data_IF_884036097213
#
_entry.id   IF_884036097213
#
_cell.length_a   1.000
_cell.length_b   1.000
_cell.length_c   1.000
_cell.angle_alpha   90.00
_cell.angle_beta   90.00
_cell.angle_gamma   90.00
#
_symmetry.space_group_name_H-M   'P 1'
#
loop_
_entity.id
_entity.type
_entity.pdbx_description
1 polymer ?
#
# COMPACT_ATOMS: atom_id res chain seq x y z
N UNK A 1 21.01 9.03 20.06
CA UNK A 1 19.97 9.09 19.26
C UNK A 1 19.17 10.06 19.42
N UNK A 2 19.27 11.34 20.27
CA UNK A 2 18.53 12.20 20.86
C UNK A 2 18.61 13.91 20.39
N UNK A 3 20.42 13.95 20.18
CA UNK A 3 20.59 15.21 19.19
C UNK A 3 20.55 15.41 18.18
N UNK A 4 19.86 16.41 17.87
CA UNK A 4 19.13 17.57 16.68
C UNK A 4 20.31 18.08 15.91
N UNK A 5 21.18 18.30 16.66
CA UNK A 5 22.63 18.96 15.90
C UNK A 5 23.57 18.10 15.43
N UNK A 6 23.58 16.70 15.77
CA UNK A 6 24.47 15.67 15.60
C UNK A 6 23.56 14.43 14.61
N UNK A 7 22.26 14.01 14.76
CA UNK A 7 21.53 12.82 14.43
C UNK A 7 20.64 13.61 13.35
N UNK A 8 19.96 13.62 12.09
CA UNK A 8 19.08 13.58 11.99
C UNK A 8 17.91 12.98 12.38
N UNK A 9 16.89 13.01 12.47
CA UNK A 9 15.60 12.33 13.03
C UNK A 9 15.27 11.37 12.50
N UNK A 10 15.61 11.10 10.72
CA UNK A 10 15.08 10.96 9.95
C UNK A 10 15.89 9.35 10.33
N UNK A 11 17.28 9.38 10.73
CA UNK A 11 18.26 8.55 10.68
C UNK A 11 18.10 7.77 11.91
N UNK A 12 17.53 8.15 13.05
CA UNK A 12 17.38 8.10 14.33
C UNK A 12 16.22 7.32 14.74
N UNK A 13 15.25 7.27 13.72
CA UNK A 13 14.17 6.19 13.39
C UNK A 13 14.42 4.85 13.00
N UNK A 14 15.39 5.41 11.80
CA UNK A 14 15.69 4.31 10.81
C UNK A 14 16.65 3.56 11.52
N UNK A 15 17.40 3.60 12.69
CA UNK A 15 18.10 3.07 13.77
C UNK A 15 17.36 1.92 14.39
N UNK A 16 16.49 2.74 15.03
CA UNK A 16 15.73 2.45 16.38
C UNK A 16 14.80 1.28 15.63
N UNK A 17 14.16 1.78 14.13
CA UNK A 17 13.50 0.24 13.78
C UNK A 17 14.69 -0.63 13.29
N UNK A 18 15.43 -0.57 12.80
CA UNK A 18 16.32 -1.61 12.92
C UNK A 18 16.65 -2.46 14.03
N UNK A 19 16.93 -2.08 15.13
CA UNK A 19 17.35 -2.43 16.42
C UNK A 19 16.07 -3.34 16.61
N UNK A 20 14.98 -3.02 16.56
CA UNK A 20 14.00 -3.73 17.09
C UNK A 20 13.66 -4.89 16.20
N UNK A 21 13.75 -4.69 14.88
CA UNK A 21 13.45 -5.36 13.86
C UNK A 21 14.68 -6.90 14.30
N UNK A 22 15.88 -6.66 14.03
CA UNK A 22 17.03 -7.31 14.36
C UNK A 22 17.02 -7.79 15.66
N UNK A 23 16.46 -7.69 16.70
CA UNK A 23 16.30 -8.51 18.18
C UNK A 23 15.23 -9.33 18.10
N UNK A 24 13.90 -9.56 16.94
CA UNK A 24 13.15 -10.48 16.80
C UNK A 24 13.22 -11.24 15.94
N UNK A 25 14.30 -10.54 14.51
CA UNK A 25 14.40 -12.21 13.89
C UNK A 25 16.02 -11.79 13.56
N UNK A 26 16.76 -11.35 12.35
CA UNK A 26 17.95 -10.96 12.31
C UNK A 26 18.23 -9.77 11.53
N UNK A 27 19.43 -9.23 11.39
CA UNK A 27 19.90 -8.30 11.08
C UNK A 27 20.00 -8.10 9.74
N UNK A 28 19.76 -9.19 8.77
CA UNK A 28 19.84 -9.30 7.55
C UNK A 28 18.37 -9.04 7.39
N UNK A 29 17.12 -9.35 8.06
CA UNK A 29 15.66 -8.82 8.32
C UNK A 29 15.61 -7.75 8.05
N UNK A 30 16.59 -6.98 9.32
CA UNK A 30 16.25 -5.57 9.54
C UNK A 30 16.75 -4.57 8.78
N UNK A 31 17.72 -5.67 7.96
CA UNK A 31 18.25 -4.36 6.51
C UNK A 31 17.33 -4.10 5.31
N UNK A 32 16.63 -5.66 5.17
CA UNK A 32 15.66 -5.77 4.13
C UNK A 32 14.56 -5.08 4.11
N UNK A 33 14.19 -4.70 5.40
CA UNK A 33 12.86 -4.24 5.79
C UNK A 33 13.33 -2.58 5.72
N UNK A 34 14.44 -2.24 6.17
CA UNK A 34 14.58 -0.98 5.95
C UNK A 34 14.90 -0.39 4.74
N UNK A 35 15.30 -1.09 4.14
CA UNK A 35 15.78 -0.94 1.88
C UNK A 35 14.52 -0.88 1.58
N UNK A 36 13.66 -1.86 2.04
CA UNK A 36 11.70 -1.89 1.43
C UNK A 36 11.34 -0.89 1.81
N UNK A 37 11.33 -0.41 2.93
CA UNK A 37 10.69 1.21 3.61
C UNK A 37 11.07 2.52 3.06
N UNK A 38 12.46 1.81 2.86
CA UNK A 38 12.88 3.38 2.00
C UNK A 38 12.46 3.49 0.43
N UNK A 39 12.69 1.98 -0.66
CA UNK A 39 11.71 1.94 -1.78
C UNK A 39 10.03 2.34 -1.87
N UNK A 40 9.26 2.08 -0.60
CA UNK A 40 8.02 1.97 -0.56
C UNK A 40 7.59 3.36 -0.54
N UNK A 41 7.90 3.94 0.72
CA UNK A 41 7.71 5.15 1.56
C UNK A 41 8.52 6.21 0.83
N UNK A 42 9.89 6.27 1.03
CA UNK A 42 10.67 7.39 0.47
C UNK A 42 10.82 7.52 -1.23
N UNK A 43 10.56 6.90 -1.54
CA UNK A 43 10.80 6.39 -3.49
C UNK A 43 9.53 6.35 -4.04
N UNK A 44 8.13 5.87 -3.63
CA UNK A 44 7.29 5.78 -3.96
C UNK A 44 7.17 4.47 -5.06
N UNK A 45 7.84 3.48 -4.95
CA UNK A 45 7.94 1.92 -5.06
C UNK A 45 6.64 1.59 -4.96
N UNK A 46 6.20 0.70 -5.78
CA UNK A 46 5.66 -0.81 -5.15
C UNK A 46 6.02 -1.87 -3.75
N UNK A 47 5.37 -2.15 -3.25
CA UNK A 47 6.25 -2.93 -2.61
C UNK A 47 6.11 -4.60 -2.92
N UNK A 48 7.55 -4.88 -2.61
CA UNK A 48 7.83 -6.20 -3.28
C UNK A 48 6.45 -7.43 -2.87
N UNK A 49 6.44 -7.45 -1.66
CA UNK A 49 4.99 -8.07 -1.09
C UNK A 49 3.88 -7.77 -1.05
N UNK A 50 3.19 -7.65 -2.17
CA UNK A 50 1.23 -6.91 -1.92
C UNK A 50 0.76 -8.32 -2.04
N UNK A 51 -0.14 -8.24 -0.98
CA UNK A 51 -1.27 -8.76 -0.56
C UNK A 51 -2.03 -9.38 -2.54
N UNK A 52 -2.18 -10.93 -2.31
CA UNK A 52 -2.90 -11.15 -3.73
C UNK A 52 -4.32 -11.14 -2.77
N UNK A 53 -4.77 -10.80 -3.77
CA UNK A 53 -7.23 -10.93 -3.53
C UNK A 53 -7.01 -11.78 -5.18
N UNK A 54 -7.99 -13.35 -4.73
CA UNK A 54 -8.60 -13.61 -6.01
C UNK A 54 -10.23 -12.64 -6.01
N UNK A 55 -10.35 -12.79 -7.06
CA UNK A 55 -11.58 -12.02 -7.78
C UNK A 55 -11.99 -12.68 -9.17
N UNK A 56 -13.48 -12.34 -9.44
CA UNK A 56 -13.92 -13.12 -10.87
C UNK A 56 -13.56 -12.08 -11.62
N UNK A 57 -13.69 -12.73 -12.69
CA UNK A 57 -13.26 -11.33 -14.32
C UNK A 57 -14.35 -11.18 -14.91
N UNK A 58 -15.23 -10.23 -13.85
CA UNK A 58 -16.98 -9.39 -14.06
C UNK A 58 -16.28 -8.14 -13.39
N UNK A 59 -17.04 -7.36 -14.43
CA UNK A 59 -17.03 -5.76 -14.36
C UNK A 59 -17.60 -5.42 -12.66
N UNK A 60 -16.49 -4.91 -11.87
CA UNK A 60 -16.97 -4.46 -10.31
C UNK A 60 -16.83 -3.12 -10.08
N UNK A 61 -18.10 -2.43 -9.36
CA UNK A 61 -17.67 -1.03 -9.09
C UNK A 61 -16.25 -1.12 -7.94
N UNK A 62 -15.35 0.34 -8.64
CA UNK A 62 -14.93 0.85 -7.85
C UNK A 62 -14.77 0.44 -6.40
N UNK A 63 -15.82 0.98 -5.61
CA UNK A 63 -16.21 0.90 -4.46
C UNK A 63 -16.74 -0.07 -3.93
N UNK A 64 -17.55 -1.34 -4.36
CA UNK A 64 -17.14 -2.62 -3.82
C UNK A 64 -15.49 -3.13 -4.26
N UNK A 65 -15.03 -2.96 -5.63
CA UNK A 65 -13.51 -4.13 -5.93
C UNK A 65 -12.89 -3.48 -4.50
N UNK A 66 -12.57 -1.89 -3.67
CA UNK A 66 -11.89 -1.66 -2.50
C UNK A 66 -12.11 -2.45 -1.27
N UNK A 67 -13.51 -2.66 -1.18
CA UNK A 67 -14.20 -3.37 -0.12
C UNK A 67 -13.88 -5.27 -0.47
N UNK A 68 -13.89 -6.11 -1.30
CA UNK A 68 -13.58 -6.94 -1.33
C UNK A 68 -12.14 -7.01 -1.34
N UNK A 69 -11.09 -6.23 -1.73
CA UNK A 69 -9.89 -6.19 -1.37
C UNK A 69 -9.61 -5.86 -0.07
N UNK A 70 -10.70 -5.69 0.66
CA UNK A 70 -9.94 -5.53 2.21
C UNK A 70 -9.20 -3.98 2.51
N UNK A 71 -9.49 -3.30 1.53
CA UNK A 71 -8.41 -1.96 1.72
C UNK A 71 -9.74 -0.81 2.26
N UNK A 72 -10.70 -1.14 2.42
CA UNK A 72 -11.82 -0.52 3.72
C UNK A 72 -12.23 -0.92 4.28
N UNK A 73 -13.19 -0.74 5.30
CA UNK A 73 -14.08 -0.87 6.27
C UNK A 73 -15.05 -0.79 5.90
N UNK A 74 -15.84 -0.26 5.02
CA UNK A 74 -17.07 -0.44 4.52
C UNK A 74 -17.05 0.54 3.69
N UNK A 75 -18.61 0.28 2.60
CA UNK A 75 -18.84 0.92 1.39
C UNK A 75 -18.81 2.33 1.15
N UNK A 76 -19.19 2.87 2.22
CA UNK A 76 -19.30 4.21 2.28
C UNK A 76 -17.91 4.73 2.66
N UNK A 77 -16.87 4.28 3.11
CA UNK A 77 -15.82 4.78 3.50
C UNK A 77 -15.46 4.16 2.41
N UNK A 78 -15.42 2.89 1.40
CA UNK A 78 -15.09 2.81 -0.43
C UNK A 78 -15.10 4.10 -1.21
N UNK A 79 -16.20 4.43 -1.00
CA UNK A 79 -17.08 5.58 -1.53
C UNK A 79 -16.03 7.55 -1.39
N UNK A 80 -15.93 7.66 0.08
CA UNK A 80 -15.32 8.64 0.41
C UNK A 80 -13.84 8.38 -0.10
N UNK A 81 -13.37 7.70 0.12
CA UNK A 81 -11.62 7.73 -0.38
C UNK A 81 -11.73 7.69 -1.88
N UNK A 82 -12.55 7.53 -2.70
CA UNK A 82 -12.45 7.28 -4.25
C UNK A 82 -13.22 8.71 -4.84
N UNK A 83 -13.54 9.40 -3.96
CA UNK A 83 -13.81 11.02 -3.65
C UNK A 83 -12.86 12.08 -3.16
N UNK A 84 -12.46 11.31 -2.66
CA UNK A 84 -11.07 12.24 -2.01
C UNK A 84 -9.88 11.98 -3.38
N UNK A 85 -9.62 13.50 -3.62
CA UNK A 85 -8.83 13.71 -4.57
C UNK A 85 -7.29 12.82 -4.43
N UNK A 86 -7.15 12.02 -5.42
CA UNK A 86 -5.26 10.99 -5.61
C UNK A 86 -5.66 10.47 -4.17
N UNK A 87 -6.77 9.62 -3.73
CA UNK A 87 -6.67 8.96 -2.44
C UNK A 87 -7.22 7.67 -3.04
N UNK A 88 -7.14 7.03 -4.33
CA UNK A 88 -7.65 5.43 -4.81
C UNK A 88 -6.50 5.64 -6.22
N UNK A 89 -5.99 4.98 -6.18
CA UNK A 89 -5.39 4.83 -7.93
C UNK A 89 -5.25 2.88 -8.16
N UNK A 90 -5.60 2.77 -9.25
CA UNK A 90 -5.65 1.35 -9.80
C UNK A 90 -4.55 1.52 -11.58
N UNK A 91 -3.43 0.44 -11.27
CA UNK A 91 -2.25 0.25 -12.05
C UNK A 91 -2.00 1.86 -12.53
N UNK A 92 -1.47 2.50 -11.61
CA UNK A 92 -1.37 4.04 -11.67
C UNK A 92 -2.01 4.92 -11.92
N UNK A 93 -2.94 5.09 -12.51
CA UNK A 93 -3.84 5.58 -12.78
C UNK A 93 -5.01 6.10 -11.33
N UNK A 94 -5.06 7.47 -11.39
CA UNK A 94 -6.12 7.85 -10.37
C UNK A 94 -7.65 7.67 -10.88
N UNK A 95 -8.63 7.46 -10.24
CA UNK A 95 -9.94 6.76 -10.20
C UNK A 95 -10.43 8.09 -9.30
N UNK A 96 -11.78 8.88 -9.67
CA UNK A 96 -12.73 9.65 -8.93
C UNK A 96 -14.22 9.17 -8.87
N UNK A 97 -14.27 8.60 -9.63
CA UNK A 97 -15.61 8.21 -9.76
C UNK A 97 -16.02 6.56 -9.29
N UNK A 98 -16.71 6.54 -7.64
CA UNK A 98 -16.90 5.38 -7.24
C UNK A 98 -17.59 4.86 -8.03
N UNK A 99 -18.39 4.78 -8.93
CA UNK A 99 -19.64 3.76 -9.49
C UNK A 99 -18.39 3.51 -11.08
N UNK A 100 -17.25 4.03 -10.96
CA UNK A 100 -16.42 3.48 -12.30
C UNK A 100 -16.47 1.65 -12.26
N UNK A 101 -16.71 1.23 -13.50
CA UNK A 101 -16.98 -0.58 -13.58
C UNK A 101 -15.18 -0.42 -13.93
N UNK A 102 -14.88 -1.50 -13.51
CA UNK A 102 -13.67 -1.77 -13.17
C UNK A 102 -13.26 -3.46 -13.80
N UNK A 103 -12.75 -3.66 -14.75
CA UNK A 103 -12.91 -4.94 -15.18
C UNK A 103 -11.51 -5.63 -14.61
N UNK A 104 -11.09 -6.61 -13.30
CA UNK A 104 -10.67 -7.01 -13.06
C UNK A 104 -9.57 -7.59 -14.02
N UNK A 105 -8.11 -7.46 -13.90
CA UNK A 105 -7.18 -8.16 -14.82
C UNK A 105 -6.48 -8.83 -14.51
N UNK A 106 -5.35 -10.03 -14.58
CA UNK A 106 -4.68 -11.21 -13.70
C UNK A 106 -3.16 -9.63 -13.39
N UNK A 107 -2.61 -9.36 -12.39
CA UNK A 107 -1.75 -8.39 -12.14
C UNK A 107 -2.26 -6.99 -11.56
N UNK A 108 -3.37 -7.15 -11.79
CA UNK A 108 -3.83 -5.50 -11.55
C UNK A 108 -4.01 -5.38 -10.44
N UNK A 109 -3.08 -3.59 -10.06
CA UNK A 109 -2.75 -3.35 -8.58
C UNK A 109 -2.93 -2.39 -8.32
N UNK A 110 -3.92 -2.50 -6.92
CA UNK A 110 -4.81 -1.45 -6.22
C UNK A 110 -3.93 -0.81 -5.04
N UNK A 111 -4.29 0.56 -5.40
CA UNK A 111 -3.30 1.12 -4.14
C UNK A 111 -4.87 2.29 -3.46
N UNK A 112 -4.98 2.33 -1.93
CA UNK A 112 -5.74 3.07 -1.37
C UNK A 112 -4.59 4.10 -0.69
N UNK A 113 -4.47 5.06 -0.88
CA UNK A 113 -3.50 6.11 -0.22
C UNK A 113 -2.26 5.69 -0.37
N UNK A 114 -1.47 5.93 0.37
CA UNK A 114 0.60 5.90 0.56
C UNK A 114 0.74 4.14 0.99
N UNK A 115 -0.35 4.05 1.78
CA UNK A 115 -0.07 2.69 2.54
C UNK A 115 -0.62 1.12 2.14
N UNK A 116 -1.62 1.56 1.81
CA UNK A 116 -2.72 0.29 1.55
C UNK A 116 -2.76 -0.52 -0.30
N UNK A 117 -2.17 -1.69 -0.59
CA UNK A 117 -2.04 -1.87 -1.72
C UNK A 117 -2.62 -3.22 -1.93
N UNK A 118 -3.36 -3.86 -2.95
CA UNK A 118 -3.53 -5.59 -3.16
C UNK A 118 -3.30 -5.55 -4.99
N UNK A 119 -3.28 -6.80 -5.14
CA UNK A 119 -2.80 -7.14 -6.14
C UNK A 119 -3.96 -7.84 -6.75
N UNK A 120 -4.39 -8.03 -7.70
CA UNK A 120 -5.76 -8.89 -8.42
C UNK A 120 -4.92 -10.05 -8.85
N UNK A 121 -6.23 -11.28 -8.20
CA UNK A 121 -5.87 -12.66 -9.41
C UNK A 121 -6.85 -12.63 -9.64
N UNK A 122 -6.66 -12.98 -10.99
CA UNK A 122 -8.50 -13.46 -11.54
C UNK A 122 -8.42 -14.83 -11.81
N UNK A 123 -9.64 -15.48 -10.96
CA UNK A 123 -9.93 -16.96 -11.08
C UNK A 123 -10.46 -17.18 -12.37
#
# INVERSE_FOLDING_TARGET
LINSAKTHPKQAKVLLAKTIVAQFYDETTADRAATEFDKVFARRQLPDDIPEIQIAAEPIMASKLLLHCKLVSSGSEAKRMIKTQSAVSVNGGKISDPNAEITPTEGMVIQVGKRKFARLKVK
#
